data_IF_606933669341
#
_entry.id   IF_606933669341
#
_cell.length_a   1.000
_cell.length_b   1.000
_cell.length_c   1.000
_cell.angle_alpha   90.00
_cell.angle_beta   90.00
_cell.angle_gamma   90.00
#
_symmetry.space_group_name_H-M   'P 1'
#
loop_
_entity.id
_entity.type
_entity.pdbx_description
1 polymer ?
#
# COMPACT_ATOMS: atom_id res chain seq x y z
N UNK A 1 -10.80 -6.71 3.67
CA UNK A 1 -10.17 -7.39 2.17
C UNK A 1 -9.40 -8.99 2.49
N UNK A 2 -8.87 -9.22 2.57
CA UNK A 2 -8.13 -10.34 3.51
C UNK A 2 -9.31 -12.05 3.17
N UNK A 3 -10.00 -11.55 3.98
CA UNK A 3 -11.52 -12.50 3.88
C UNK A 3 -12.13 -12.65 2.70
N UNK A 4 -12.22 -11.86 1.99
CA UNK A 4 -13.12 -11.76 0.75
C UNK A 4 -12.40 -12.57 -0.30
N UNK A 5 -10.78 -11.84 0.05
CA UNK A 5 -9.32 -12.87 -0.87
C UNK A 5 -9.60 -14.19 -0.68
N UNK A 6 -9.93 -14.87 0.88
CA UNK A 6 -9.65 -16.05 0.55
C UNK A 6 -8.42 -16.43 1.36
N UNK A 7 -7.48 -15.14 1.53
CA UNK A 7 -6.21 -14.96 1.98
C UNK A 7 -6.59 -15.40 3.71
N UNK A 8 -7.52 -15.15 4.68
CA UNK A 8 -7.62 -15.20 5.93
C UNK A 8 -8.84 -15.91 6.20
N UNK A 9 -9.30 -16.65 7.19
CA UNK A 9 -10.70 -16.85 7.38
C UNK A 9 -10.90 -16.11 8.68
N UNK A 10 -12.21 -15.66 8.69
CA UNK A 10 -12.58 -14.74 10.15
C UNK A 10 -12.35 -15.30 11.45
N UNK A 11 -12.28 -16.64 11.98
CA UNK A 11 -11.61 -17.45 13.02
C UNK A 11 -10.36 -16.96 13.17
N UNK A 12 -9.71 -17.43 12.25
CA UNK A 12 -8.09 -16.64 12.21
C UNK A 12 -7.53 -15.52 13.15
N UNK A 13 -8.87 -14.55 13.00
CA UNK A 13 -8.23 -13.31 13.71
C UNK A 13 -7.93 -13.79 15.48
N UNK A 14 -7.41 -12.61 15.94
CA UNK A 14 -6.40 -12.65 17.00
C UNK A 14 -8.01 -12.44 18.18
N UNK A 15 -7.95 -13.55 19.11
CA UNK A 15 -9.40 -13.40 20.17
C UNK A 15 -8.97 -11.79 20.88
N UNK A 16 -8.14 -11.35 21.37
CA UNK A 16 -7.62 -10.51 22.44
C UNK A 16 -7.93 -8.90 21.79
N UNK A 17 -6.84 -8.98 20.34
CA UNK A 17 -7.74 -7.50 19.84
C UNK A 17 -9.29 -7.70 19.41
N UNK A 18 -9.90 -8.47 19.07
CA UNK A 18 -11.50 -8.41 18.65
C UNK A 18 -12.37 -8.13 20.24
N UNK A 19 -11.52 -8.57 21.17
CA UNK A 19 -12.28 -8.80 22.50
C UNK A 19 -12.69 -7.02 22.82
N UNK A 20 -11.50 -6.29 22.62
CA UNK A 20 -11.53 -4.79 22.75
C UNK A 20 -11.83 -3.83 21.75
N UNK A 21 -11.79 -4.40 20.13
CA UNK A 21 -12.18 -3.50 19.42
C UNK A 21 -13.89 -4.01 18.67
N UNK A 22 -14.09 -5.22 18.66
CA UNK A 22 -15.22 -5.62 18.31
C UNK A 22 -14.90 -6.81 17.34
N UNK A 23 -16.17 -7.66 16.69
CA UNK A 23 -15.82 -8.96 16.04
C UNK A 23 -15.93 -8.51 14.50
N UNK A 24 -16.73 -7.46 14.51
CA UNK A 24 -16.98 -7.33 13.46
C UNK A 24 -16.38 -6.08 12.50
N UNK A 25 -16.29 -5.38 11.26
CA UNK A 25 -15.60 -4.25 10.84
C UNK A 25 -16.02 -3.45 11.58
N UNK A 26 -17.47 -3.11 11.35
CA UNK A 26 -17.98 -1.90 11.93
C UNK A 26 -18.33 -1.57 13.03
N UNK A 27 -17.94 -2.58 14.14
CA UNK A 27 -17.58 -2.43 15.36
C UNK A 27 -16.65 -2.25 15.99
N UNK A 28 -15.34 -2.43 14.96
CA UNK A 28 -14.15 -2.27 15.04
C UNK A 28 -13.94 -0.72 14.74
N UNK A 29 -14.22 -0.40 13.30
CA UNK A 29 -14.45 1.13 13.20
C UNK A 29 -14.95 2.23 14.75
N UNK A 30 -16.11 1.72 14.93
CA UNK A 30 -16.88 2.49 16.22
C UNK A 30 -15.93 2.71 17.31
N UNK A 31 -15.57 1.10 18.02
CA UNK A 31 -14.55 1.46 19.08
C UNK A 31 -13.49 2.30 19.14
N UNK A 32 -12.69 2.04 17.87
CA UNK A 32 -11.68 2.80 17.35
C UNK A 32 -11.94 4.69 17.29
N UNK A 33 -12.99 4.56 16.47
CA UNK A 33 -13.53 6.31 16.66
C UNK A 33 -14.13 7.07 17.84
N UNK A 34 -14.81 5.97 18.58
CA UNK A 34 -15.33 6.68 20.25
C UNK A 34 -14.35 6.74 21.23
N UNK A 35 -13.51 5.81 20.99
CA UNK A 35 -11.96 6.04 21.43
C UNK A 35 -11.40 7.15 21.50
N UNK A 36 -10.93 7.17 19.98
CA UNK A 36 -10.26 8.53 19.69
C UNK A 36 -10.82 9.78 19.79
N UNK A 37 -12.38 10.13 19.93
CA UNK A 37 -12.72 10.75 20.19
C UNK A 37 -12.95 11.37 21.42
N UNK A 38 -13.43 10.57 22.48
CA UNK A 38 -12.95 10.53 24.07
C UNK A 38 -12.00 10.69 24.29
N UNK A 39 -10.98 10.51 24.05
CA UNK A 39 -9.19 9.95 24.36
C UNK A 39 -8.61 11.77 24.16
N UNK A 40 -9.26 12.54 22.92
CA UNK A 40 -9.36 13.64 22.14
C UNK A 40 -9.21 14.97 22.55
N UNK A 41 -10.65 14.48 22.99
CA UNK A 41 -11.80 16.07 22.77
C UNK A 41 -11.62 16.63 24.46
N UNK A 42 -11.27 18.13 23.96
CA UNK A 42 -10.64 19.14 25.12
C UNK A 42 -9.20 19.35 25.36
N UNK A 43 -8.44 17.81 24.75
CA UNK A 43 -7.05 17.96 24.99
C UNK A 43 -6.23 18.56 23.45
N UNK A 44 -4.91 18.79 23.97
CA UNK A 44 -3.93 19.14 22.95
C UNK A 44 -3.69 18.13 22.43
N UNK A 45 -3.71 16.79 22.43
CA UNK A 45 -3.16 15.78 21.83
C UNK A 45 -4.38 14.74 20.87
N UNK A 46 -4.12 14.20 19.75
CA UNK A 46 -5.14 13.06 19.21
C UNK A 46 -4.82 11.61 19.50
N UNK A 47 -5.20 11.01 20.44
CA UNK A 47 -4.80 10.00 20.71
C UNK A 47 -5.65 8.72 20.89
N UNK A 48 -5.80 7.45 21.28
CA UNK A 48 -6.25 6.60 21.62
C UNK A 48 -5.68 6.05 22.86
N UNK A 49 -6.75 5.64 23.73
CA UNK A 49 -6.22 5.07 25.14
C UNK A 49 -5.49 4.19 24.78
N UNK A 50 -4.53 3.67 26.11
CA UNK A 50 -3.36 2.31 25.79
C UNK A 50 -4.32 1.13 25.47
N UNK A 51 -5.35 0.57 25.97
CA UNK A 51 -5.93 -0.52 25.82
C UNK A 51 -6.38 -0.91 24.34
N UNK A 52 -7.22 0.41 23.44
CA UNK A 52 -7.55 0.56 22.18
C UNK A 52 -6.25 0.64 21.27
N UNK A 53 -5.27 1.00 21.61
CA UNK A 53 -3.90 1.45 20.66
C UNK A 53 -3.39 -0.12 20.66
N UNK A 54 -2.86 -0.59 22.39
CA UNK A 54 -2.48 -2.06 22.01
C UNK A 54 -3.43 -3.23 21.17
N UNK A 55 -4.76 -2.82 20.97
CA UNK A 55 -5.46 -3.83 20.49
C UNK A 55 -5.56 -3.67 18.93
N UNK A 56 -5.51 -2.53 18.63
CA UNK A 56 -5.07 -1.72 17.40
C UNK A 56 -3.59 -2.64 16.64
N UNK A 57 -2.60 -1.99 17.56
CA UNK A 57 -1.20 -2.77 17.07
C UNK A 57 -1.22 -4.11 17.24
N UNK A 58 -1.66 -4.76 17.77
CA UNK A 58 -1.54 -6.39 17.56
C UNK A 58 -2.23 -6.76 16.47
N UNK A 59 -3.49 -6.35 16.32
CA UNK A 59 -4.30 -6.59 15.24
C UNK A 59 -3.60 -6.00 13.67
N UNK A 60 -2.44 -5.07 14.17
CA UNK A 60 -1.98 -4.67 12.89
C UNK A 60 -0.48 -5.65 12.72
N UNK A 61 0.06 -5.92 13.78
CA UNK A 61 0.97 -6.98 13.46
C UNK A 61 0.43 -8.26 13.19
N UNK A 62 -0.68 -8.91 13.72
CA UNK A 62 -0.74 -10.07 12.62
C UNK A 62 -1.26 -9.96 11.42
N UNK A 63 -1.76 -8.53 11.04
CA UNK A 63 -2.23 -8.68 9.77
C UNK A 63 -1.05 -8.39 8.70
N UNK A 64 0.04 -7.83 8.83
CA UNK A 64 1.63 -7.52 8.50
C UNK A 64 1.77 -9.32 8.63
N UNK A 65 2.19 -10.41 9.41
CA UNK A 65 2.49 -11.41 9.61
C UNK A 65 1.23 -12.39 8.27
N UNK A 66 0.32 -12.06 8.78
CA UNK A 66 -0.26 -13.52 7.46
C UNK A 66 -1.52 -12.87 6.80
N UNK A 67 -1.25 -11.72 6.46
CA UNK A 67 -1.56 -11.00 4.98
C UNK A 67 -0.43 -10.83 4.19
N UNK A 68 0.27 -9.66 4.17
CA UNK A 68 0.44 -8.83 3.89
C UNK A 68 2.27 -9.38 3.50
N UNK A 69 2.94 -10.33 4.56
CA UNK A 69 3.68 -10.95 4.61
C UNK A 69 4.06 -12.20 4.19
N UNK A 70 2.91 -12.84 3.61
CA UNK A 70 2.72 -14.11 3.29
C UNK A 70 3.69 -14.82 1.88
N UNK A 71 4.23 -15.62 2.19
CA UNK A 71 4.89 -16.33 0.98
C UNK A 71 4.64 -16.15 -0.17
N UNK A 72 3.20 -16.30 -0.33
CA UNK A 72 2.65 -15.61 -1.83
C UNK A 72 2.27 -14.76 -2.24
N UNK A 73 2.53 -13.52 -1.49
CA UNK A 73 2.79 -12.20 -1.84
C UNK A 73 4.06 -11.50 -2.05
N UNK A 74 5.12 -12.52 -2.26
CA UNK A 74 6.44 -11.98 -2.85
C UNK A 74 6.06 -12.13 -3.93
N UNK A 75 5.78 -13.17 -4.69
CA UNK A 75 6.33 -13.31 -6.32
C UNK A 75 5.77 -12.18 -7.31
N UNK A 76 4.43 -11.60 -6.78
CA UNK A 76 4.11 -10.19 -7.61
C UNK A 76 4.47 -8.97 -7.10
N UNK A 77 4.81 -9.19 -5.63
CA UNK A 77 5.71 -8.18 -5.52
C UNK A 77 7.44 -8.40 -5.53
N UNK A 78 8.21 -9.09 -6.29
CA UNK A 78 9.21 -9.07 -6.87
C UNK A 78 8.92 -8.38 -8.12
N UNK A 79 7.94 -8.86 -9.08
CA UNK A 79 7.64 -8.77 -10.34
C UNK A 79 7.58 -7.02 -10.41
N UNK A 80 6.52 -6.45 -9.31
CA UNK A 80 6.28 -5.33 -9.23
C UNK A 80 7.66 -4.08 -9.23
N UNK A 81 8.38 -4.59 -8.33
CA UNK A 81 10.26 -3.93 -7.90
C UNK A 81 11.02 -3.97 -9.11
N UNK A 82 10.55 -5.13 -9.85
CA UNK A 82 11.57 -5.39 -11.04
C UNK A 82 11.20 -3.93 -12.04
N UNK A 83 9.41 -4.37 -12.43
CA UNK A 83 8.80 -3.16 -13.10
C UNK A 83 9.44 -1.94 -12.93
N UNK A 84 9.33 -1.77 -11.52
CA UNK A 84 9.73 -0.05 -11.21
C UNK A 84 11.02 0.37 -11.74
N UNK A 85 11.63 -0.91 -11.74
CA UNK A 85 13.66 -0.67 -11.63
C UNK A 85 13.61 -0.20 -12.89
N UNK A 86 13.25 -1.09 -13.68
CA UNK A 86 13.13 -1.52 -15.65
C UNK A 86 12.70 0.02 -16.35
N UNK A 87 11.24 0.57 -15.49
CA UNK A 87 10.69 1.66 -15.81
C UNK A 87 11.69 2.84 -15.63
N UNK A 88 11.81 2.89 -14.26
CA UNK A 88 13.12 4.14 -13.69
C UNK A 88 14.51 4.09 -14.23
N UNK A 89 15.35 3.30 -14.69
CA UNK A 89 16.59 3.00 -15.74
C UNK A 89 15.87 3.86 -17.26
N UNK A 90 14.66 3.05 -17.69
CA UNK A 90 14.64 3.61 -18.40
C UNK A 90 14.17 5.16 -19.01
N UNK A 91 13.89 5.81 -18.33
CA UNK A 91 13.48 7.05 -18.00
C UNK A 91 15.36 8.31 -17.93
N UNK A 92 15.81 7.21 -17.07
CA UNK A 92 17.45 7.46 -16.82
C UNK A 92 18.38 7.78 -17.89
N UNK A 93 17.84 6.98 -19.07
CA UNK A 93 18.58 6.55 -19.95
C UNK A 93 17.96 7.84 -21.62
N UNK A 94 16.16 7.78 -21.07
CA UNK A 94 15.91 8.55 -22.16
C UNK A 94 14.85 9.47 -21.79
N UNK A 95 15.77 10.67 -20.92
CA UNK A 95 15.29 11.90 -20.23
C UNK A 95 14.18 12.80 -21.03
N UNK A 96 14.59 12.03 -22.67
CA UNK A 96 13.24 12.84 -23.42
C UNK A 96 12.02 12.35 -23.88
N UNK A 97 11.40 11.22 -22.99
CA UNK A 97 10.58 10.57 -22.96
C UNK A 97 9.50 10.38 -22.13
N UNK A 98 10.04 11.26 -20.95
CA UNK A 98 9.62 11.57 -19.99
C UNK A 98 8.39 12.53 -20.48
N UNK A 99 6.94 12.75 -19.38
CA UNK A 99 6.20 13.84 -20.21
C UNK A 99 6.51 15.05 -19.99
N UNK A 100 5.97 15.86 -20.85
CA UNK A 100 6.66 17.40 -20.88
C UNK A 100 6.41 18.09 -19.13
N UNK A 101 5.86 18.07 -19.23
CA UNK A 101 5.46 18.48 -17.47
C UNK A 101 7.07 18.01 -16.39
N UNK A 102 7.15 16.58 -16.25
CA UNK A 102 8.40 16.27 -15.84
C UNK A 102 9.87 16.50 -16.25
N UNK A 103 9.96 16.61 -17.37
CA UNK A 103 10.99 17.48 -18.63
C UNK A 103 11.47 18.51 -17.66
N UNK A 104 10.06 19.66 -17.63
CA UNK A 104 10.37 21.18 -16.62
C UNK A 104 10.12 21.43 -15.29
N UNK A 105 9.67 19.80 -14.95
CA UNK A 105 9.72 20.10 -13.55
C UNK A 105 11.00 20.26 -12.55
N UNK A 106 11.31 21.29 -11.38
CA UNK A 106 12.32 21.95 -11.20
C UNK A 106 13.28 20.39 -10.27
N UNK A 107 14.43 20.16 -10.18
CA UNK A 107 14.79 18.85 -9.60
C UNK A 107 16.10 17.98 -10.61
N UNK A 108 16.51 17.42 -9.72
CA UNK A 108 17.39 16.64 -10.57
C UNK A 108 17.01 15.60 -11.33
N UNK A 109 17.66 15.17 -12.52
CA UNK A 109 16.73 14.21 -13.20
C UNK A 109 16.25 12.83 -12.50
N UNK A 110 17.01 12.42 -11.72
CA UNK A 110 16.38 11.11 -11.12
C UNK A 110 15.06 11.53 -10.30
N UNK A 111 15.04 12.67 -9.35
CA UNK A 111 13.69 13.15 -8.80
C UNK A 111 12.89 13.02 -9.79
N UNK A 112 12.69 13.66 -10.69
CA UNK A 112 12.23 14.12 -12.12
C UNK A 112 11.27 12.64 -12.34
N UNK A 113 12.25 11.63 -12.73
CA UNK A 113 11.78 10.22 -12.78
C UNK A 113 11.27 9.68 -11.95
N UNK A 114 11.87 9.72 -11.00
CA UNK A 114 11.09 9.18 -9.67
C UNK A 114 9.48 9.80 -9.33
N UNK A 115 9.30 11.06 -9.57
CA UNK A 115 7.38 11.56 -9.56
C UNK A 115 6.87 11.21 -10.49
N UNK A 116 7.31 11.15 -11.94
CA UNK A 116 6.81 10.59 -12.82
C UNK A 116 6.21 9.39 -12.60
N UNK A 117 7.30 8.23 -12.00
CA UNK A 117 6.88 6.72 -12.13
C UNK A 117 5.69 6.82 -10.59
N UNK A 118 5.61 7.71 -9.29
CA UNK A 118 4.95 7.79 -8.57
C UNK A 118 4.05 8.20 -8.89
N UNK A 119 3.84 8.75 -9.93
CA UNK A 119 2.27 9.46 -10.61
C UNK A 119 1.12 8.17 -11.46
N UNK A 120 2.22 7.05 -11.55
CA UNK A 120 1.58 6.76 -12.86
C UNK A 120 0.47 5.78 -11.70
N UNK A 121 -0.84 5.06 -11.90
CA UNK A 121 -1.54 3.86 -11.63
C UNK A 121 -1.11 3.14 -12.46
N UNK A 122 -1.15 1.93 -11.30
CA UNK A 122 -0.80 0.39 -12.10
C UNK A 122 -1.13 0.20 -13.21
N UNK A 123 -1.85 0.32 -13.53
CA UNK A 123 -2.61 -0.08 -15.28
C UNK A 123 -1.64 0.55 -15.90
N UNK A 124 -1.32 2.03 -15.87
CA UNK A 124 -0.82 2.84 -16.42
C UNK A 124 0.76 2.58 -16.78
N UNK A 125 1.50 2.65 -15.70
CA UNK A 125 2.72 1.53 -15.21
C UNK A 125 2.74 0.25 -15.93
N UNK A 126 2.03 -0.84 -15.86
CA UNK A 126 1.78 -2.17 -16.71
C UNK A 126 1.70 -1.67 -17.91
N UNK A 127 0.96 -0.99 -18.76
CA UNK A 127 0.67 -0.82 -20.25
C UNK A 127 2.20 -0.33 -20.78
N UNK A 128 2.36 0.50 -19.89
CA UNK A 128 3.91 1.72 -20.31
C UNK A 128 5.02 0.57 -20.03
N UNK A 129 5.41 -0.23 -19.60
CA UNK A 129 5.96 -1.60 -19.45
C UNK A 129 5.98 -2.45 -20.21
N UNK A 130 4.80 -3.26 -20.82
CA UNK A 130 4.19 -3.72 -21.81
C UNK A 130 5.25 -3.33 -23.25
N UNK A 131 4.62 -1.83 -23.27
CA UNK A 131 4.84 -1.13 -24.50
C UNK A 131 6.27 -1.41 -24.95
N UNK A 132 7.22 -0.97 -23.81
CA UNK A 132 8.64 -0.55 -23.53
C UNK A 132 9.64 -2.08 -23.78
N UNK A 133 9.45 -2.69 -23.08
CA UNK A 133 9.78 -4.01 -22.84
C UNK A 133 9.29 -5.46 -23.59
N UNK A 134 8.25 -5.28 -24.07
CA UNK A 134 7.51 -6.42 -24.90
C UNK A 134 7.74 -6.12 -26.23
N UNK A 135 8.16 -7.64 -26.84
CA UNK A 135 7.71 -7.53 -28.39
C UNK A 135 6.33 -7.15 -28.82
N UNK A 136 6.08 -6.31 -29.63
CA UNK A 136 4.49 -6.05 -30.22
C UNK A 136 3.90 -7.29 -30.34
N UNK A 137 4.15 -8.75 -31.01
CA UNK A 137 3.39 -9.67 -30.59
C UNK A 137 3.23 -10.52 -29.64
N UNK A 138 3.19 -10.40 -28.74
CA UNK A 138 3.00 -10.98 -27.46
C UNK A 138 2.21 -9.74 -26.58
N UNK A 139 1.80 -8.45 -27.10
CA UNK A 139 0.53 -8.00 -26.57
C UNK A 139 -0.72 -8.37 -26.89
N UNK A 140 -1.49 -8.74 -25.74
CA UNK A 140 -2.73 -9.39 -25.90
C UNK A 140 -4.23 -8.31 -25.94
#
# INVERSE_FOLDING_TARGET
>A
DAIRAGVLRADELPVGPLEVLGRTHSARINSLVTDLVEQSDGKPDIRLSSPAFRALDDLRDFMFAEVYLREGAHEDHDKAVKLLRDLFQYYLEHPDELPAEHQRAPGDLTTRVADHIAGMTDRYALRTYERLFLPRGWLL
#
